data_IF_218493001129
#
_entry.id   IF_218493001129
#
_cell.length_a   1.000
_cell.length_b   1.000
_cell.length_c   1.000
_cell.angle_alpha   90.00
_cell.angle_beta   90.00
_cell.angle_gamma   90.00
#
_symmetry.space_group_name_H-M   'P 1'
#
loop_
_entity.id
_entity.type
_entity.pdbx_description
1 polymer ?
#
# COMPACT_ATOMS: atom_id res chain seq x y z
N UNK A 1 5.98 -5.09 19.41
CA UNK A 1 4.28 -5.68 19.71
C UNK A 1 4.32 -6.42 20.92
N UNK A 2 3.73 -6.20 21.76
CA UNK A 2 3.47 -7.11 23.10
C UNK A 2 2.67 -8.57 23.03
N UNK A 3 2.52 -9.05 21.83
CA UNK A 3 1.62 -10.55 21.94
C UNK A 3 1.76 -11.54 22.52
N UNK A 4 2.83 -11.71 22.85
CA UNK A 4 3.52 -12.57 23.84
C UNK A 4 3.56 -12.34 25.00
N UNK A 5 3.59 -11.43 25.70
CA UNK A 5 3.79 -11.00 26.80
C UNK A 5 2.34 -10.65 27.78
N UNK A 6 1.19 -10.86 26.77
CA UNK A 6 0.26 -11.22 27.86
C UNK A 6 -0.75 -12.07 27.17
N UNK A 7 -1.79 -12.21 28.15
CA UNK A 7 -2.83 -13.10 27.06
C UNK A 7 -3.48 -12.52 25.89
N UNK A 8 -4.35 -13.25 24.83
CA UNK A 8 -4.74 -12.64 24.46
C UNK A 8 -5.10 -11.58 24.11
N UNK A 9 -4.99 -10.20 23.07
CA UNK A 9 -5.36 -9.04 23.33
C UNK A 9 -6.11 -8.71 21.94
N UNK A 10 -7.35 -9.21 21.30
CA UNK A 10 -8.41 -8.75 19.98
C UNK A 10 -8.00 -7.83 19.75
N UNK A 11 -8.28 -7.40 18.49
CA UNK A 11 -7.69 -5.79 17.65
C UNK A 11 -9.65 -5.75 17.76
N UNK A 12 -9.61 -4.45 17.25
CA UNK A 12 -10.82 -3.80 16.64
C UNK A 12 -10.89 -3.78 15.36
N UNK A 13 -12.00 -3.00 14.49
CA UNK A 13 -11.91 -3.10 13.07
C UNK A 13 -12.66 -2.33 12.69
N UNK A 14 -12.26 -1.50 11.22
CA UNK A 14 -12.78 -0.14 10.68
C UNK A 14 -13.30 -0.71 9.54
N UNK A 15 -15.09 -0.49 8.91
CA UNK A 15 -15.36 -0.73 7.99
C UNK A 15 -15.01 0.23 7.09
N UNK A 16 -14.31 0.47 5.76
CA UNK A 16 -13.82 1.40 5.03
C UNK A 16 -14.11 1.04 3.13
N UNK A 17 -14.57 1.37 2.16
CA UNK A 17 -14.55 1.29 1.26
C UNK A 17 -13.55 1.11 0.24
N UNK A 18 -12.52 2.12 0.56
CA UNK A 18 -11.71 2.35 0.00
C UNK A 18 -10.21 2.14 0.97
N UNK A 19 -9.25 1.63 1.32
CA UNK A 19 -8.09 1.95 2.04
C UNK A 19 -6.88 2.51 0.92
N UNK A 20 -5.96 3.36 1.40
CA UNK A 20 -4.80 4.19 1.23
C UNK A 20 -3.66 3.43 2.07
N UNK A 21 -2.77 2.77 1.77
CA UNK A 21 -1.58 2.56 2.84
C UNK A 21 -0.51 2.98 1.63
N UNK A 22 -0.06 3.64 2.84
CA UNK A 22 1.64 4.30 2.56
C UNK A 22 1.99 4.09 3.79
N UNK A 23 2.68 3.25 4.35
CA UNK A 23 3.49 2.62 5.22
C UNK A 23 4.88 2.58 5.20
N UNK A 24 5.46 2.89 4.07
CA UNK A 24 6.76 2.78 3.70
C UNK A 24 7.48 1.91 3.57
N UNK A 25 8.57 1.43 3.18
CA UNK A 25 9.04 0.70 2.82
C UNK A 25 9.56 -0.88 3.83
N UNK A 26 9.79 -2.09 3.38
CA UNK A 26 10.03 -3.18 4.56
C UNK A 26 10.70 -2.84 5.71
N UNK A 27 10.42 -3.69 6.68
CA UNK A 27 11.00 -3.11 8.26
C UNK A 27 9.89 -4.11 9.33
N UNK A 28 10.09 -3.82 10.10
CA UNK A 28 9.16 -4.22 11.44
C UNK A 28 7.65 -3.78 11.61
N UNK A 29 7.31 -2.62 10.93
CA UNK A 29 5.91 -2.29 10.50
C UNK A 29 5.91 -1.39 9.61
N UNK A 30 7.38 -1.29 8.37
CA UNK A 30 6.64 -1.19 7.17
C UNK A 30 6.44 -2.27 6.27
N UNK A 31 5.84 -1.92 4.62
CA UNK A 31 5.24 -2.87 3.74
C UNK A 31 3.99 -3.38 4.50
N UNK A 32 3.55 -2.92 5.51
CA UNK A 32 2.34 -3.86 5.94
C UNK A 32 0.96 -4.21 5.10
N UNK A 33 0.64 -3.49 4.31
CA UNK A 33 -0.71 -3.86 3.60
C UNK A 33 0.07 -4.83 2.18
N UNK A 34 0.98 -4.78 1.97
CA UNK A 34 1.72 -5.61 0.54
C UNK A 34 2.58 -6.98 0.60
N UNK A 35 2.91 -7.09 2.48
CA UNK A 35 2.97 -8.20 3.03
C UNK A 35 2.13 -8.85 3.38
N UNK A 36 1.12 -8.35 3.78
CA UNK A 36 -0.08 -9.19 4.09
C UNK A 36 -1.04 -10.13 2.80
N UNK A 37 -0.71 -8.78 1.80
CA UNK A 37 -1.53 -9.44 0.11
C UNK A 37 -0.79 -10.77 -0.26
N UNK A 38 0.44 -10.69 -0.03
CA UNK A 38 0.89 -12.27 0.13
C UNK A 38 0.90 -13.53 1.05
N UNK A 39 0.95 -12.85 2.08
CA UNK A 39 0.30 -13.59 3.45
C UNK A 39 -1.20 -14.20 2.97
N UNK A 40 -2.34 -13.51 2.60
CA UNK A 40 -3.18 -13.59 2.03
C UNK A 40 -3.72 -14.51 0.42
N UNK A 41 -2.20 -15.09 -0.13
CA UNK A 41 -2.59 -15.36 -1.61
C UNK A 41 -2.71 -14.44 -2.41
N UNK A 42 -2.99 -13.59 -2.53
CA UNK A 42 -3.88 -12.53 -3.22
C UNK A 42 -3.03 -12.23 -4.38
N UNK A 43 -1.43 -11.97 -3.97
CA UNK A 43 -0.31 -11.75 -5.07
C UNK A 43 0.60 -12.47 -4.66
N UNK A 44 1.47 -13.42 -5.81
CA UNK A 44 2.57 -14.24 -5.16
C UNK A 44 3.91 -14.22 -5.08
N UNK A 45 4.43 -13.00 -4.50
CA UNK A 45 5.46 -12.71 -4.05
C UNK A 45 5.75 -10.88 -3.81
N UNK A 46 6.59 -10.39 -3.37
CA UNK A 46 6.66 -8.93 -3.48
C UNK A 46 7.68 -8.94 -4.10
N UNK A 47 8.15 -7.86 -4.90
CA UNK A 47 9.13 -7.68 -6.26
C UNK A 47 10.63 -7.14 -5.40
N UNK A 48 10.54 -6.80 -4.33
CA UNK A 48 11.89 -6.34 -3.08
C UNK A 48 12.01 -4.95 -3.47
N UNK A 49 12.01 -4.15 -2.77
CA UNK A 49 12.77 -2.58 -2.69
C UNK A 49 14.18 -3.11 -3.18
N UNK A 50 14.74 -2.37 -4.06
CA UNK A 50 15.51 -2.41 -5.07
C UNK A 50 17.02 -1.62 -4.60
N UNK A 51 17.89 -1.48 -5.28
CA UNK A 51 19.12 -0.63 -4.50
C UNK A 51 18.73 1.12 -5.20
N UNK A 52 19.62 1.78 -4.43
CA UNK A 52 19.28 3.17 -4.28
C UNK A 52 19.51 3.83 -5.84
N UNK A 53 18.64 4.57 -7.06
CA UNK A 53 18.61 5.03 -7.82
C UNK A 53 17.85 5.98 -8.06
N UNK A 54 18.09 7.54 -7.76
CA UNK A 54 16.96 8.86 -7.53
C UNK A 54 16.56 8.92 -8.71
N UNK A 55 16.86 8.54 -9.55
CA UNK A 55 16.52 9.12 -10.92
C UNK A 55 15.26 8.01 -11.56
N UNK A 56 15.46 6.82 -11.24
CA UNK A 56 14.54 6.01 -11.45
C UNK A 56 13.40 5.74 -10.71
N UNK A 57 13.76 5.99 -9.42
CA UNK A 57 13.40 5.92 -8.14
C UNK A 57 11.92 6.52 -7.97
N UNK A 58 12.27 7.91 -7.86
CA UNK A 58 11.11 9.15 -8.18
C UNK A 58 9.80 9.25 -9.22
N UNK A 59 10.65 8.55 -10.35
CA UNK A 59 9.37 8.61 -11.10
C UNK A 59 8.72 7.04 -11.22
N UNK A 60 9.12 5.97 -10.91
CA UNK A 60 8.59 4.69 -10.81
C UNK A 60 7.61 4.71 -9.57
N UNK A 61 8.44 5.18 -8.51
CA UNK A 61 6.84 5.48 -7.56
C UNK A 61 5.74 6.61 -7.97
N UNK A 62 5.97 7.70 -8.33
CA UNK A 62 4.63 8.56 -8.42
C UNK A 62 3.63 8.51 -9.65
N UNK A 63 4.30 7.49 -10.56
CA UNK A 63 3.66 6.70 -11.98
C UNK A 63 3.27 5.68 -11.41
N UNK A 64 3.81 4.76 -10.60
CA UNK A 64 3.12 3.30 -10.35
C UNK A 64 1.75 3.32 -8.95
N UNK A 65 1.69 4.50 -8.54
CA UNK A 65 0.75 4.99 -7.56
C UNK A 65 -0.69 4.43 -8.31
N UNK A 66 -1.04 3.36 -7.63
CA UNK A 66 -2.20 2.67 -8.00
C UNK A 66 -3.27 2.28 -6.93
N UNK A 67 -4.23 2.06 -7.26
CA UNK A 67 -5.17 0.65 -6.54
C UNK A 67 -4.36 -0.83 -7.21
N UNK A 68 -3.91 -1.57 -6.13
CA UNK A 68 -3.19 -2.68 -6.11
C UNK A 68 -4.24 -3.66 -6.35
N UNK A 69 -4.72 -4.00 -5.44
CA UNK A 69 -6.60 -4.86 -5.70
C UNK A 69 -7.79 -3.82 -5.21
N UNK A 70 -8.73 -4.66 -5.86
CA UNK A 70 -10.25 -3.40 -5.36
C UNK A 70 -10.24 -3.29 -4.05
N UNK A 71 -9.92 -2.15 -3.96
CA UNK A 71 -10.50 -1.37 -2.44
C UNK A 71 -9.08 -0.86 -1.96
N UNK A 72 -7.87 -0.94 -2.24
CA UNK A 72 -6.64 -0.73 -2.06
C UNK A 72 -6.03 0.11 -2.86
N UNK A 73 -5.72 0.54 -2.35
CA UNK A 73 -4.40 1.71 -2.84
C UNK A 73 -3.17 1.86 -2.43
N UNK A 74 -1.54 1.28 -3.03
CA UNK A 74 -0.78 1.59 -2.44
C UNK A 74 0.08 2.67 -2.66
N UNK A 75 0.71 3.44 -2.21
CA UNK A 75 1.74 4.85 -2.34
C UNK A 75 3.08 4.58 -1.74
N UNK A 76 3.62 5.75 -1.89
CA UNK A 76 5.03 6.33 -1.26
C UNK A 76 5.56 4.96 -1.69
N UNK A 77 6.96 4.81 -0.43
CA UNK A 77 7.76 3.69 -0.02
C UNK A 77 7.43 1.90 -0.39
N UNK A 78 6.12 2.08 0.31
CA UNK A 78 5.80 0.68 0.60
C UNK A 78 5.34 0.12 -1.15
N UNK A 79 4.91 1.12 -2.06
CA UNK A 79 5.01 0.62 -3.16
C UNK A 79 6.39 -0.33 -3.77
N UNK A 80 6.95 0.30 -3.59
CA UNK A 80 8.63 -0.44 -4.35
C UNK A 80 8.76 -2.02 -3.81
N UNK A 81 7.82 -2.20 -2.91
CA UNK A 81 8.17 -3.89 -2.42
C UNK A 81 7.47 -4.15 -3.28
N UNK A 82 6.21 -4.47 -3.52
CA UNK A 82 5.00 -4.78 -4.56
C UNK A 82 6.23 -4.90 -5.86
N UNK A 83 5.78 -3.68 -6.78
CA UNK A 83 6.77 -3.21 -7.94
C UNK A 83 8.07 -3.90 -8.20
N UNK A 84 9.17 -3.87 -7.04
CA UNK A 84 10.21 -4.19 -7.23
C UNK A 84 11.54 -2.81 -7.69
N UNK A 85 10.72 -1.46 -7.21
CA UNK A 85 11.26 -0.24 -7.82
C UNK A 85 12.62 -0.38 -6.84
N UNK A 86 13.69 1.03 -7.44
CA UNK A 86 14.72 1.57 -6.48
C UNK A 86 14.08 2.01 -5.34
N UNK A 87 14.98 2.44 -4.64
CA UNK A 87 14.76 3.59 -3.53
C UNK A 87 15.66 4.45 -3.87
N UNK A 88 14.89 6.15 -3.48
CA UNK A 88 15.36 7.34 -3.64
C UNK A 88 16.27 8.02 -3.05
N UNK A 89 16.63 7.11 -1.57
CA UNK A 89 17.56 7.63 -0.15
C UNK A 89 16.24 8.95 0.20
N UNK A 90 17.91 10.08 0.49
CA UNK A 90 17.16 11.01 1.29
C UNK A 90 16.55 12.39 0.55
N UNK A 91 15.57 12.03 -0.23
CA UNK A 91 14.77 12.91 -1.41
C UNK A 91 13.36 12.61 -1.34
N UNK A 92 12.68 13.48 -1.46
CA UNK A 92 10.73 13.38 -0.85
C UNK A 92 10.42 13.63 -1.96
N UNK A 93 10.33 14.22 -2.93
CA UNK A 93 9.16 14.36 -4.34
C UNK A 93 8.37 13.70 -4.98
N UNK A 94 9.21 12.07 -4.53
CA UNK A 94 8.17 11.19 -4.82
C UNK A 94 7.03 11.02 -4.12
N UNK A 95 7.52 11.05 -2.33
CA UNK A 95 6.39 10.94 -2.10
C UNK A 95 5.47 11.95 -1.58
N UNK A 96 5.70 13.38 -1.79
CA UNK A 96 4.50 14.20 -1.95
C UNK A 96 3.70 14.11 -3.35
N UNK A 97 4.54 13.61 -4.68
CA UNK A 97 3.62 13.26 -6.21
C UNK A 97 2.96 12.14 -5.84
N UNK A 98 3.26 10.78 -5.09
CA UNK A 98 2.91 9.91 -4.76
C UNK A 98 1.25 10.11 -3.96
N UNK A 99 1.41 10.82 -2.68
CA UNK A 99 0.17 10.95 -2.13
C UNK A 99 -1.10 11.55 -2.75
N UNK A 100 0.04 12.72 -3.81
CA UNK A 100 -1.20 13.35 -4.53
C UNK A 100 -2.08 12.42 -5.32
N UNK A 101 -1.07 11.52 -6.36
CA UNK A 101 -1.62 10.36 -7.09
C UNK A 101 -3.02 9.39 -6.19
N UNK A 102 -1.88 9.39 -4.97
CA UNK A 102 -3.13 8.20 -4.30
C UNK A 102 -4.48 8.85 -4.09
N UNK A 103 -4.41 10.20 -4.26
CA UNK A 103 -5.37 11.08 -3.47
C UNK A 103 -6.56 10.90 -5.16
N UNK A 104 -6.13 11.13 -5.80
CA UNK A 104 -6.47 11.13 -7.20
C UNK A 104 -7.05 10.05 -7.62
N UNK A 105 -6.37 8.60 -7.43
CA UNK A 105 -6.79 7.35 -7.53
C UNK A 105 -7.93 6.81 -6.81
N UNK A 106 -7.85 7.52 -5.51
CA UNK A 106 -9.09 7.05 -4.50
C UNK A 106 -10.40 7.78 -5.28
N UNK A 107 -10.40 9.07 -5.65
CA UNK A 107 -11.39 10.35 -6.00
C UNK A 107 -11.93 9.33 -7.60
N UNK A 108 -11.44 8.98 -8.15
CA UNK A 108 -11.36 7.84 -9.52
C UNK A 108 -12.42 6.64 -9.04
N UNK A 109 -11.96 6.06 -7.99
CA UNK A 109 -12.98 4.38 -7.60
C UNK A 109 -13.30 4.26 -6.66
N UNK A 110 -13.50 5.21 -5.62
CA UNK A 110 -14.25 5.68 -4.65
C UNK A 110 -16.06 5.35 -4.68
N UNK A 111 -16.63 6.04 -5.86
CA UNK A 111 -18.17 5.57 -6.13
C UNK A 111 -17.99 4.27 -5.96
N UNK A 112 -17.58 4.05 -6.86
CA UNK A 112 -17.86 2.43 -7.33
C UNK A 112 -17.63 1.40 -6.30
N UNK A 113 -16.41 1.68 -5.32
CA UNK A 113 -16.11 0.75 -4.19
C UNK A 113 -17.21 0.86 -2.97
N UNK A 114 -18.01 1.95 -2.74
CA UNK A 114 -19.16 2.41 -2.13
C UNK A 114 -20.13 1.82 -2.37
N UNK A 115 -20.55 1.59 -4.01
CA UNK A 115 -21.85 0.87 -4.39
C UNK A 115 -21.27 -0.70 -4.21
N UNK A 116 -20.37 -1.15 -3.90
CA UNK A 116 -19.79 -2.67 -4.66
C UNK A 116 -20.04 -3.26 -2.43
N UNK A 117 -19.50 -2.43 -1.77
CA UNK A 117 -19.84 -2.34 -0.49
C UNK A 117 -21.38 -2.41 0.20
N UNK A 118 -22.12 -1.69 -0.38
CA UNK A 118 -23.67 -1.27 -0.15
C UNK A 118 -24.83 -2.47 -0.94
N UNK A 119 -24.16 -3.06 -1.86
CA UNK A 119 -24.82 -4.19 -2.25
C UNK A 119 -24.58 -5.61 -1.57
N UNK A 120 -24.15 -5.44 -0.83
CA UNK A 120 -23.77 -6.87 0.50
C UNK A 120 -22.24 -7.39 -0.18
N UNK A 121 -21.56 -6.79 -0.44
CA UNK A 121 -20.31 -7.49 -0.84
C UNK A 121 -19.57 -9.01 -0.41
N UNK A 122 -20.18 -9.73 -1.87
CA UNK A 122 -19.47 -10.72 -1.56
C UNK A 122 -18.29 -10.91 -2.17
N UNK A 123 -17.17 -11.07 -0.75
CA UNK A 123 -15.73 -11.35 -0.79
C UNK A 123 -15.50 -12.31 -0.94
#
# INVERSE_FOLDING_TARGET
MHHDDQSCMDPNTINAPLIVSTTGHDGPFGAFSVKRLVSMQAIPSLGGMRGLDMNTAEDAIVKGTREICPGLIVGGMELSEVDGANRMGPTFGAMALSGVKAAEEALKVFDQRRAECAEGGKW
#
